data_IF_489826042696
#
_entry.id   IF_489826042696
#
_cell.length_a   1.000
_cell.length_b   1.000
_cell.length_c   1.000
_cell.angle_alpha   90.00
_cell.angle_beta   90.00
_cell.angle_gamma   90.00
#
_symmetry.space_group_name_H-M   'P 1'
#
loop_
_entity.id
_entity.type
_entity.pdbx_description
1 polymer ?
#
# COMPACT_ATOMS: atom_id res chain seq x y z
N UNK A 1 9.91 -7.57 -7.02
CA UNK A 1 10.52 -6.50 -6.43
C UNK A 1 10.75 -6.53 -5.36
N UNK A 2 11.81 -6.48 -4.87
CA UNK A 2 12.27 -6.47 -2.86
C UNK A 2 13.13 -4.90 -3.45
N UNK A 3 12.70 -4.50 -1.82
CA UNK A 3 13.41 -3.43 -1.63
C UNK A 3 12.94 -2.70 -0.21
N UNK A 4 13.48 -1.40 -0.11
CA UNK A 4 12.94 -0.82 1.44
C UNK A 4 11.68 0.66 0.82
N UNK A 5 10.78 0.48 1.44
CA UNK A 5 9.90 1.30 1.45
C UNK A 5 10.06 2.19 2.93
N UNK A 6 9.82 3.61 1.84
CA UNK A 6 10.11 4.99 3.29
C UNK A 6 8.66 5.91 2.55
N UNK A 7 7.75 5.99 3.63
CA UNK A 7 6.73 7.08 3.26
C UNK A 7 5.88 7.35 4.11
N UNK A 8 5.17 8.29 3.82
CA UNK A 8 4.16 8.74 4.88
C UNK A 8 2.66 8.65 4.43
N UNK A 9 2.09 8.02 5.78
CA UNK A 9 0.44 7.68 5.71
C UNK A 9 -0.12 9.14 6.43
N UNK A 10 -0.56 10.11 5.79
CA UNK A 10 -1.94 10.62 5.53
C UNK A 10 -3.32 10.19 6.18
N UNK A 11 -3.72 9.35 7.65
CA UNK A 11 -4.55 9.12 8.06
C UNK A 11 -5.36 9.37 8.48
N UNK A 12 -6.86 9.57 8.05
CA UNK A 12 -8.27 9.86 8.61
C UNK A 12 -9.34 9.11 8.57
N UNK A 13 -9.62 9.07 10.16
CA UNK A 13 -10.64 8.13 10.50
C UNK A 13 -11.79 8.75 10.77
N UNK A 14 -13.04 8.22 9.56
CA UNK A 14 -14.14 8.38 9.87
C UNK A 14 -15.20 8.23 10.85
N UNK A 15 -16.39 8.78 11.09
CA UNK A 15 -17.11 9.43 12.07
C UNK A 15 -17.71 7.20 12.36
N UNK A 16 -17.82 6.53 11.22
CA UNK A 16 -18.44 5.22 11.28
C UNK A 16 -17.15 4.39 11.55
N UNK A 17 -15.89 4.60 11.93
CA UNK A 17 -14.57 4.36 12.69
C UNK A 17 -13.97 3.87 11.19
N UNK A 18 -14.29 3.77 10.04
CA UNK A 18 -13.72 3.50 9.30
C UNK A 18 -12.03 4.20 8.59
N UNK A 19 -11.22 3.59 8.80
CA UNK A 19 -9.72 4.33 8.81
C UNK A 19 -9.69 4.74 6.74
N UNK A 20 -9.11 5.59 6.39
CA UNK A 20 -9.04 6.24 5.20
C UNK A 20 -7.66 6.91 4.84
N UNK A 21 -6.38 5.33 4.79
CA UNK A 21 -4.99 5.81 4.59
C UNK A 21 -4.77 6.67 3.31
N UNK A 22 -3.96 6.89 3.04
CA UNK A 22 -3.18 7.99 1.84
C UNK A 22 -1.31 7.75 2.31
N UNK A 23 -1.29 6.81 1.35
CA UNK A 23 -0.09 6.55 1.67
C UNK A 23 1.07 7.13 0.62
N UNK A 24 1.81 8.42 0.14
CA UNK A 24 2.79 8.29 -0.53
C UNK A 24 4.24 8.14 -0.15
N UNK A 25 4.99 6.99 -0.39
CA UNK A 25 6.08 6.26 0.23
C UNK A 25 7.10 5.81 -1.62
N UNK A 26 8.36 5.60 -0.84
CA UNK A 26 9.32 5.23 -2.45
C UNK A 26 10.11 4.32 -1.85
N UNK A 27 9.71 3.27 -2.81
CA UNK A 27 10.54 1.65 -2.49
C UNK A 27 12.24 2.18 -3.71
N UNK A 28 13.40 1.69 -2.93
CA UNK A 28 14.11 1.78 -3.21
C UNK A 28 15.09 0.19 -3.36
N UNK A 29 15.42 -0.17 -4.59
CA UNK A 29 15.84 -1.72 -4.91
C UNK A 29 17.05 -2.13 -4.10
N UNK A 30 17.58 -2.87 -3.77
CA UNK A 30 18.95 -3.15 -3.57
C UNK A 30 20.03 -2.55 -4.96
N UNK A 31 19.69 -2.64 -6.59
CA UNK A 31 20.60 -2.36 -7.01
C UNK A 31 20.00 -0.60 -7.56
N UNK A 32 19.90 0.03 -6.36
CA UNK A 32 19.27 1.31 -6.42
C UNK A 32 18.18 2.04 -7.18
N UNK A 33 17.44 1.23 -7.55
CA UNK A 33 15.85 1.32 -8.50
C UNK A 33 15.25 2.37 -7.72
N UNK A 34 14.55 3.10 -7.78
CA UNK A 34 13.76 4.21 -7.42
C UNK A 34 12.04 4.32 -7.63
N UNK A 35 11.16 3.92 -7.13
CA UNK A 35 9.69 3.76 -7.33
C UNK A 35 8.87 4.42 -6.41
N UNK A 36 8.51 5.60 -6.36
CA UNK A 36 7.50 6.17 -6.04
C UNK A 36 6.24 5.16 -5.99
N UNK A 37 5.79 5.32 -5.17
CA UNK A 37 4.38 4.53 -4.68
C UNK A 37 3.55 5.83 -4.42
N UNK A 38 2.22 5.35 -4.48
CA UNK A 38 1.14 6.32 -4.44
C UNK A 38 0.04 5.31 -3.96
N UNK A 39 -0.44 5.24 -2.47
CA UNK A 39 -1.54 3.81 -1.61
C UNK A 39 -2.72 4.59 -1.41
N UNK A 40 -4.09 4.54 -1.80
CA UNK A 40 -5.14 4.76 -0.94
C UNK A 40 -6.04 3.89 -0.92
N UNK A 41 -6.85 3.61 0.13
CA UNK A 41 -7.98 2.57 0.55
C UNK A 41 -8.32 3.02 2.15
N UNK A 42 -9.17 1.66 2.46
CA UNK A 42 -9.99 1.61 3.53
C UNK A 42 -9.60 0.80 4.58
N UNK A 43 -9.72 1.14 5.76
CA UNK A 43 -9.09 0.20 6.57
C UNK A 43 -10.55 0.22 7.78
N UNK A 44 -11.28 -1.46 7.28
CA UNK A 44 -12.79 -1.47 7.99
C UNK A 44 -12.67 -2.18 9.40
N UNK A 45 -13.26 -1.61 10.27
CA UNK A 45 -13.58 -2.66 11.49
C UNK A 45 -13.79 -3.87 11.23
N UNK A 46 -13.33 -4.87 12.33
CA UNK A 46 -13.57 -6.08 11.99
C UNK A 46 -14.46 -6.45 13.47
N UNK A 47 -15.26 -7.49 13.89
CA UNK A 47 -15.56 -7.86 14.92
C UNK A 47 -15.00 -8.61 15.68
N UNK A 48 -13.36 -8.91 15.53
CA UNK A 48 -12.60 -9.74 16.59
C UNK A 48 -11.16 -8.11 16.41
N UNK A 49 -11.81 -7.30 16.04
CA UNK A 49 -10.58 -6.01 17.13
C UNK A 49 -9.90 -5.63 15.62
N UNK A 50 -9.75 -6.08 14.80
CA UNK A 50 -8.84 -6.06 13.83
C UNK A 50 -9.41 -5.59 12.19
N UNK A 51 -8.48 -4.57 11.55
CA UNK A 51 -9.26 -3.85 10.75
C UNK A 51 -8.93 -4.71 9.29
N UNK A 52 -9.77 -5.10 8.34
CA UNK A 52 -9.76 -5.41 6.85
C UNK A 52 -9.21 -4.50 6.39
N UNK A 53 -8.05 -4.49 5.53
CA UNK A 53 -7.37 -3.17 5.06
C UNK A 53 -7.50 -3.59 2.97
N UNK A 54 -7.87 -3.00 2.63
CA UNK A 54 -7.64 -2.63 1.07
C UNK A 54 -7.25 -1.46 -0.07
N UNK A 55 -6.13 -1.53 -0.52
CA UNK A 55 -5.31 -0.40 -1.04
C UNK A 55 -5.58 -0.94 -2.22
N UNK A 56 -5.49 0.50 -3.29
CA UNK A 56 -5.22 0.57 -4.78
C UNK A 56 -3.81 1.36 -4.64
N UNK A 57 -2.65 0.67 -5.62
CA UNK A 57 -1.45 1.36 -5.66
C UNK A 57 -1.09 1.60 -7.04
N UNK A 58 -0.46 2.67 -7.07
CA UNK A 58 0.05 3.19 -8.32
C UNK A 58 1.37 3.42 -8.28
N UNK A 59 2.01 3.27 -9.22
CA UNK A 59 3.71 3.35 -9.34
C UNK A 59 3.80 4.59 -10.02
N UNK A 60 5.48 5.01 -9.82
CA UNK A 60 5.85 6.12 -10.89
C UNK A 60 7.32 6.06 -10.77
N UNK A 61 8.00 5.17 -11.85
CA UNK A 61 9.76 5.28 -11.67
C UNK A 61 10.27 5.65 -12.86
N UNK A 62 11.49 6.47 -12.96
CA UNK A 62 12.72 6.66 -14.06
C UNK A 62 13.20 5.36 -14.78
N UNK A 63 13.71 4.47 -13.70
CA UNK A 63 14.28 3.22 -14.34
C UNK A 63 13.43 2.27 -15.70
N UNK A 64 14.44 2.35 -16.30
CA UNK A 64 13.83 1.76 -17.32
C UNK A 64 13.27 -0.10 -17.50
N UNK A 65 14.16 -0.42 -16.80
CA UNK A 65 14.01 -1.84 -15.86
C UNK A 65 12.92 -2.01 -15.60
N UNK A 66 11.96 -1.01 -14.84
CA UNK A 66 10.55 -1.11 -13.92
C UNK A 66 9.51 -0.21 -14.32
N UNK A 67 9.60 0.28 -16.07
CA UNK A 67 8.79 0.99 -16.39
C UNK A 67 8.19 0.19 -16.46
N UNK A 68 7.24 -0.70 -17.07
CA UNK A 68 5.95 -1.31 -16.63
C UNK A 68 4.99 -1.39 -15.50
N UNK A 69 5.51 -0.82 -14.56
CA UNK A 69 4.71 -0.47 -13.15
C UNK A 69 4.00 0.68 -13.28
N UNK A 70 4.75 1.65 -14.49
CA UNK A 70 4.10 3.08 -14.59
C UNK A 70 2.90 3.60 -14.88
N UNK A 71 2.54 2.26 -15.59
CA UNK A 71 1.01 1.52 -16.32
C UNK A 71 0.16 0.80 -15.25
N UNK A 72 0.41 0.20 -14.09
CA UNK A 72 -0.43 -0.77 -13.26
C UNK A 72 -0.74 0.30 -12.75
N UNK A 73 -1.77 -0.44 -12.17
CA UNK A 73 -2.57 -0.31 -10.82
C UNK A 73 -2.51 -2.20 -10.21
N UNK A 74 -2.22 -1.95 -9.02
CA UNK A 74 -1.83 -2.78 -7.79
C UNK A 74 -3.10 -2.82 -6.83
N UNK A 75 -3.46 -3.91 -6.56
CA UNK A 75 -4.55 -4.29 -5.37
C UNK A 75 -4.22 -4.95 -4.39
N UNK A 76 -4.20 -4.45 -2.82
CA UNK A 76 -3.61 -4.61 -1.52
C UNK A 76 -4.27 -5.14 -0.65
N UNK A 77 -4.70 -6.55 0.16
CA UNK A 77 -5.75 -6.33 0.86
C UNK A 77 -4.90 -7.46 2.03
N UNK A 78 -5.53 -7.11 3.55
CA UNK A 78 -4.69 -7.48 4.46
C UNK A 78 -6.05 -7.33 5.69
N UNK A 79 -5.09 -7.86 6.46
CA UNK A 79 -5.74 -7.53 7.68
C UNK A 79 -4.57 -6.71 9.18
N UNK A 80 -4.67 -5.92 9.47
CA UNK A 80 -3.86 -5.17 10.62
C UNK A 80 -4.56 -5.40 11.98
N UNK A 81 -3.80 -5.53 12.65
CA UNK A 81 -4.34 -6.50 13.96
C UNK A 81 -3.08 -4.77 15.06
N UNK A 82 -4.23 -3.59 15.23
CA UNK A 82 -3.75 -2.64 16.26
C UNK A 82 -3.12 -2.51 17.50
N UNK A 83 -3.97 -3.93 18.51
CA UNK A 83 -3.30 -4.03 19.65
C UNK A 83 -2.03 -5.13 19.40
N UNK A 84 -1.62 -5.91 18.75
CA UNK A 84 -0.25 -6.65 18.47
C UNK A 84 0.75 -5.50 17.32
N UNK A 85 0.08 -4.51 16.81
CA UNK A 85 0.89 -4.29 15.86
C UNK A 85 1.69 -4.56 14.82
N UNK A 86 0.59 -5.61 14.16
CA UNK A 86 0.80 -6.29 13.09
C UNK A 86 0.10 -6.14 11.75
N UNK A 87 0.63 -6.60 10.76
CA UNK A 87 -0.21 -5.89 9.57
C UNK A 87 0.36 -7.47 8.48
N UNK A 88 -0.51 -7.55 7.97
CA UNK A 88 -0.48 -8.92 6.56
C UNK A 88 -0.80 -8.37 5.79
N UNK A 89 -0.42 -8.19 4.94
CA UNK A 89 -0.94 -8.39 3.39
C UNK A 89 -0.38 -9.06 2.36
N UNK A 90 -1.83 -9.22 1.56
CA UNK A 90 -1.01 -9.74 0.39
C UNK A 90 -1.60 -9.14 -1.42
N UNK A 91 -0.59 -8.82 -2.37
CA UNK A 91 -0.64 -7.62 -3.35
C UNK A 91 -0.66 -8.73 -4.37
N UNK A 92 -1.09 -8.01 -5.79
CA UNK A 92 -1.42 -8.56 -6.59
C UNK A 92 -2.11 -7.21 -7.58
N UNK A 93 -1.72 -7.37 -9.08
CA UNK A 93 -2.01 -6.90 -10.04
C UNK A 93 -2.98 -7.27 -10.77
N UNK A 94 -3.83 -6.65 -11.55
CA UNK A 94 -4.65 -6.50 -12.53
C UNK A 94 -4.35 -6.10 -14.01
N UNK A 95 -4.13 -7.46 -14.87
CA UNK A 95 -3.83 -7.71 -15.86
C UNK A 95 -4.60 -7.50 -16.79
N UNK A 96 -4.81 -7.03 -17.86
CA UNK A 96 -6.09 -6.84 -18.98
C UNK A 96 -5.39 -7.75 -20.08
#
# INVERSE_FOLDING_TARGET
MAGHLKGVDYLTVRQDGVAHPHIHGVVTSPEGDVVAVHATGLGVPASDGTLTIRFALTFQTASSKLAWLNGIVAFAGGKADLNKGELRMSAYTLEE
#
